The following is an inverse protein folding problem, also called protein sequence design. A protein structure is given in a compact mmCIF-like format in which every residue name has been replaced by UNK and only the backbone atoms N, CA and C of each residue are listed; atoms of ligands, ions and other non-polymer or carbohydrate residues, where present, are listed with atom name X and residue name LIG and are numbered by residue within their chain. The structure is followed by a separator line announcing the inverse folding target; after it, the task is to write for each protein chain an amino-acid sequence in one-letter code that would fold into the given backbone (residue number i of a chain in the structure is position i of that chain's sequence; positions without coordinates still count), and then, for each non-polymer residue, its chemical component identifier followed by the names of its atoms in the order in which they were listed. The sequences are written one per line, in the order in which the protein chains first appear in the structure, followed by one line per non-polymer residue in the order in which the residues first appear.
data_IF_409444459970
#
_entry.id   IF_409444459970
#
_cell.length_a   1.000
_cell.length_b   1.000
_cell.length_c   1.000
_cell.angle_alpha   90.00
_cell.angle_beta   90.00
_cell.angle_gamma   90.00
#
_symmetry.space_group_name_H-M   'P 1'
#
loop_
_entity.id
_entity.type
_entity.pdbx_description
1 polymer ?
#
# COMPACT_ATOMS: atom_id res chain seq x y z
N UNK A 1 -21.08 -4.94 -17.74
CA UNK A 1 -20.38 -4.92 -16.28
C UNK A 1 -19.14 -3.46 -16.97
N UNK A 2 -18.47 -4.07 -17.29
CA UNK A 2 -16.76 -3.08 -17.10
C UNK A 2 -17.32 -1.79 -17.41
N UNK A 3 -18.44 -1.20 -18.58
CA UNK A 3 -18.54 0.17 -19.50
C UNK A 3 -19.24 0.80 -17.80
N UNK A 4 -20.07 0.41 -17.32
CA UNK A 4 -20.82 0.94 -15.82
C UNK A 4 -19.73 0.82 -14.75
N UNK A 5 -19.02 0.16 -14.53
CA UNK A 5 -17.89 0.73 -13.74
C UNK A 5 -17.10 1.73 -13.65
N UNK A 6 -16.46 1.66 -15.32
CA UNK A 6 -16.01 2.31 -15.62
C UNK A 6 -16.55 4.23 -15.64
N UNK A 7 -17.96 4.21 -15.49
CA UNK A 7 -18.31 5.28 -15.60
C UNK A 7 -18.33 5.66 -14.52
N UNK A 8 -18.88 5.05 -13.40
CA UNK A 8 -19.06 5.32 -11.78
C UNK A 8 -17.51 5.73 -11.58
N UNK A 9 -16.48 4.92 -11.91
CA UNK A 9 -15.42 5.11 -11.05
C UNK A 9 -15.27 6.93 -11.81
N UNK A 10 -15.13 6.88 -13.27
CA UNK A 10 -14.86 8.29 -13.50
C UNK A 10 -15.79 9.15 -12.95
N UNK A 11 -16.81 9.15 -12.71
CA UNK A 11 -17.63 10.45 -12.08
C UNK A 11 -17.57 9.95 -10.67
N UNK A 12 -16.66 9.65 -9.93
CA UNK A 12 -16.37 9.63 -8.56
C UNK A 12 -14.98 10.19 -8.00
N UNK A 13 -14.00 9.95 -9.09
CA UNK A 13 -12.90 10.60 -9.55
C UNK A 13 -13.08 12.40 -10.02
N UNK A 14 -13.70 12.57 -10.75
CA UNK A 14 -13.20 13.80 -11.22
C UNK A 14 -14.22 14.71 -10.49
N UNK A 15 -15.67 14.27 -9.74
CA UNK A 15 -16.29 15.15 -9.19
C UNK A 15 -15.40 15.07 -7.59
N UNK A 16 -14.67 14.14 -6.71
CA UNK A 16 -13.63 13.71 -5.40
C UNK A 16 -12.43 14.94 -6.24
N UNK A 17 -11.93 15.25 -6.98
CA UNK A 17 -10.97 16.03 -7.72
C UNK A 17 -11.53 17.45 -8.10
N UNK A 18 -12.83 17.86 -8.17
CA UNK A 18 -12.97 19.25 -8.28
C UNK A 18 -13.77 20.00 -7.39
N UNK A 19 -13.75 19.05 -6.09
CA UNK A 19 -14.20 19.60 -4.78
C UNK A 19 -13.11 20.06 -4.08
N UNK A 20 -13.07 21.44 -3.81
CA UNK A 20 -12.46 22.77 -3.09
C UNK A 20 -12.32 21.99 -1.73
N UNK A 21 -12.70 21.45 -0.87
CA UNK A 21 -12.62 20.56 -0.06
C UNK A 21 -12.87 19.20 0.08
N UNK A 22 -12.31 17.98 0.46
CA UNK A 22 -12.57 16.94 0.93
C UNK A 22 -13.63 16.81 1.51
N UNK A 23 -14.70 16.16 1.57
CA UNK A 23 -16.11 15.88 2.86
C UNK A 23 -15.22 15.50 3.57
N UNK A 24 -15.71 15.91 4.77
CA UNK A 24 -14.50 15.19 6.27
C UNK A 24 -14.51 14.03 6.31
N UNK A 25 -13.47 13.24 6.18
CA UNK A 25 -13.52 11.59 5.82
C UNK A 25 -13.22 11.28 7.58
N UNK A 26 -14.46 10.05 7.55
CA UNK A 26 -14.55 9.41 8.75
C UNK A 26 -12.94 9.14 9.63
N UNK A 27 -12.79 9.32 11.12
CA UNK A 27 -11.62 9.20 11.52
C UNK A 27 -11.24 8.16 11.32
N UNK A 28 -9.90 7.97 10.73
CA UNK A 28 -8.97 6.76 10.74
C UNK A 28 -9.08 6.35 9.33
N UNK A 29 -9.20 7.45 7.72
CA UNK A 29 -9.03 7.09 6.82
C UNK A 29 -7.45 7.60 6.51
N UNK A 30 -6.21 6.97 6.34
CA UNK A 30 -4.99 7.23 5.32
C UNK A 30 -5.26 8.69 5.08
N UNK A 31 -4.61 9.87 5.25
CA UNK A 31 -4.61 10.99 4.45
C UNK A 31 -4.09 10.79 3.09
N UNK A 32 -3.92 9.32 2.54
CA UNK A 32 -2.82 8.98 1.16
C UNK A 32 -4.15 9.10 0.18
N UNK A 33 -5.11 9.96 0.33
CA UNK A 33 -6.61 9.71 -1.10
C UNK A 33 -5.96 10.55 -2.12
N UNK A 34 -5.33 11.94 -1.54
CA UNK A 34 -4.84 12.46 -3.12
C UNK A 34 -3.42 11.75 -3.98
N UNK A 35 -3.22 11.07 -3.49
CA UNK A 35 -1.73 10.13 -4.15
C UNK A 35 -2.61 9.12 -4.87
N UNK A 36 -3.57 8.87 -3.84
CA UNK A 36 -4.23 7.81 -4.73
C UNK A 36 -5.17 8.14 -5.97
N UNK A 37 -5.77 9.42 -5.55
CA UNK A 37 -6.15 9.86 -6.61
C UNK A 37 -6.57 10.32 -7.81
N UNK A 38 -4.74 11.00 -7.19
CA UNK A 38 -4.45 10.90 -8.41
C UNK A 38 -3.63 10.19 -9.79
N UNK A 39 -3.49 8.74 -9.38
CA UNK A 39 -3.48 7.57 -9.76
C UNK A 39 -4.85 7.43 -10.72
N UNK A 40 -5.91 7.81 -10.12
CA UNK A 40 -7.25 7.52 -10.55
C UNK A 40 -7.50 8.46 -12.09
N UNK A 41 -7.11 9.77 -11.79
CA UNK A 41 -6.84 11.36 -12.28
C UNK A 41 -5.95 10.80 -14.04
N UNK A 42 -4.58 9.98 -13.45
CA UNK A 42 -4.44 9.56 -14.74
C UNK A 42 -5.25 8.85 -16.10
N UNK A 43 -6.29 7.96 -15.46
CA UNK A 43 -6.94 7.21 -16.54
C UNK A 43 -8.43 7.87 -16.61
N UNK A 44 -8.79 8.56 -15.23
CA UNK A 44 -10.44 9.23 -15.82
C UNK A 44 -9.93 10.63 -16.68
N UNK A 45 -9.70 11.48 -16.24
CA UNK A 45 -9.16 12.73 -16.65
C UNK A 45 -7.74 13.14 -16.51
N UNK A 46 -6.79 13.06 -17.50
CA UNK A 46 -5.36 13.35 -17.33
C UNK A 46 -5.15 15.01 -16.60
N UNK A 47 -5.94 15.99 -17.42
CA UNK A 47 -6.37 17.46 -17.40
C UNK A 47 -6.52 18.20 -15.71
N UNK A 48 -6.80 17.14 -15.07
CA UNK A 48 -6.81 17.94 -13.63
C UNK A 48 -5.50 17.30 -12.91
N UNK A 49 -4.71 16.72 -12.95
CA UNK A 49 -2.95 16.74 -12.74
C UNK A 49 -2.53 17.74 -12.29
N UNK A 50 -2.30 18.63 -13.50
CA UNK A 50 -1.44 19.49 -12.98
C UNK A 50 -1.67 20.68 -12.05
N UNK A 51 -3.48 20.70 -11.66
CA UNK A 51 -4.36 21.97 -10.77
C UNK A 51 -3.92 20.44 -9.05
N UNK A 52 -4.43 19.68 -9.46
CA UNK A 52 -4.50 19.26 -8.17
C UNK A 52 -3.09 18.99 -7.58
N UNK A 53 -1.60 18.82 -8.36
CA UNK A 53 -0.04 18.79 -7.56
C UNK A 53 0.12 19.30 -6.40
N UNK A 54 -0.51 20.25 -6.15
CA UNK A 54 -0.27 21.29 -4.85
C UNK A 54 -0.57 20.15 -3.71
N UNK A 55 -1.98 19.66 -3.63
CA UNK A 55 -2.58 19.01 -2.88
C UNK A 55 -1.72 18.01 -2.29
N UNK A 56 -1.13 17.00 -3.79
CA UNK A 56 -0.04 16.11 -3.64
C UNK A 56 1.19 16.34 -2.66
N UNK A 57 1.84 17.73 -3.05
CA UNK A 57 2.78 18.07 -1.77
C UNK A 57 2.08 18.40 -0.81
N UNK A 58 0.96 18.17 -0.21
CA UNK A 58 0.77 18.89 1.29
C UNK A 58 0.47 17.55 1.98
N UNK A 59 -0.03 16.60 1.23
CA UNK A 59 0.22 15.41 1.99
C UNK A 59 1.48 14.77 2.36
N UNK A 60 2.24 14.91 1.02
CA UNK A 60 3.70 14.33 2.02
C UNK A 60 3.89 14.98 3.62
N UNK A 61 4.19 13.75 4.68
CA UNK A 61 4.40 14.58 5.79
C UNK A 61 5.91 15.79 5.35
N UNK A 62 5.81 16.66 6.23
CA UNK A 62 7.29 17.13 6.55
C UNK A 62 8.16 16.41 8.11
N UNK A 63 7.44 15.96 8.43
CA UNK A 63 8.28 14.91 10.01
C UNK A 63 6.97 13.83 9.90
N UNK A 64 8.36 12.63 10.79
CA UNK A 64 7.55 11.48 11.85
C UNK A 64 6.21 12.10 12.40
N UNK A 65 5.15 11.34 12.76
CA UNK A 65 3.84 12.06 13.65
C UNK A 65 3.57 10.74 13.80
N UNK A 66 3.85 9.85 15.17
CA UNK A 66 3.50 9.03 15.93
C UNK A 66 1.78 8.66 15.76
N UNK A 67 1.18 10.16 15.96
CA UNK A 67 -0.52 9.87 15.97
C UNK A 67 -0.92 9.92 14.38
N UNK A 68 0.26 10.42 13.51
CA UNK A 68 -0.70 9.95 11.83
C UNK A 68 -0.98 8.42 11.44
N UNK A 69 -1.52 8.80 10.41
CA UNK A 69 -1.68 6.93 9.90
C UNK A 69 -1.80 7.30 8.34
N UNK A 70 -0.36 7.77 8.36
CA UNK A 70 0.37 8.24 6.62
C UNK A 70 1.28 7.19 6.69
N UNK A 71 1.28 5.80 5.61
CA UNK A 71 1.98 5.32 5.12
C UNK A 71 3.20 6.13 4.41
N UNK A 72 4.26 5.13 4.35
CA UNK A 72 5.09 6.02 3.07
C UNK A 72 5.61 5.32 1.81
N UNK A 73 4.04 5.86 1.16
CA UNK A 73 4.03 4.97 -0.57
C UNK A 73 4.14 6.15 -2.03
N UNK A 74 4.09 7.22 -1.28
CA UNK A 74 3.90 8.35 -2.09
C UNK A 74 5.06 8.38 -3.08
N UNK A 75 6.28 7.93 -3.22
CA UNK A 75 7.45 8.06 -4.35
C UNK A 75 6.91 6.36 -5.04
N UNK A 76 6.40 5.51 -4.81
CA UNK A 76 5.92 4.68 -5.53
C UNK A 76 4.72 5.09 -6.44
N UNK A 77 3.65 5.63 -5.73
CA UNK A 77 2.41 5.60 -6.56
C UNK A 77 3.02 7.30 -7.41
N UNK A 78 3.60 8.09 -7.03
CA UNK A 78 3.84 9.22 -7.55
C UNK A 78 4.78 8.46 -9.22
N UNK A 79 5.59 7.93 -8.88
CA UNK A 79 5.89 7.28 -9.92
C UNK A 79 5.38 6.44 -10.94
N UNK A 80 4.40 5.38 -10.25
CA UNK A 80 3.39 4.80 -11.14
C UNK A 80 2.06 6.12 -11.88
N UNK A 81 1.95 6.87 -11.31
CA UNK A 81 1.13 8.18 -11.95
C UNK A 81 2.35 8.97 -13.33
N UNK A 82 3.40 9.12 -13.48
CA UNK A 82 4.27 9.59 -14.35
C UNK A 82 4.63 8.44 -15.38
N UNK A 83 4.94 7.17 -14.59
CA UNK A 83 5.11 6.43 -15.70
C UNK A 83 3.45 6.31 -16.95
N UNK A 84 2.22 6.33 -15.78
CA UNK A 84 1.28 6.42 -17.07
C UNK A 84 0.86 7.66 -17.44
N UNK A 85 1.11 8.95 -17.14
CA UNK A 85 1.16 10.07 -17.71
C UNK A 85 1.45 10.06 -19.11
N UNK A 86 0.26 10.93 -19.59
CA UNK A 86 0.93 11.26 -21.44
C UNK A 86 1.44 11.96 -21.12
N UNK A 87 1.62 13.08 -20.47
CA UNK A 87 2.37 14.54 -20.30
C UNK A 87 3.44 14.04 -19.59
N UNK A 88 4.62 13.55 -19.60
CA UNK A 88 5.84 13.07 -19.08
C UNK A 88 6.43 14.81 -18.38
N UNK A 89 6.45 15.52 -19.41
CA UNK A 89 7.35 16.90 -19.31
C UNK A 89 6.37 17.85 -18.52
N UNK A 90 5.03 18.23 -18.50
CA UNK A 90 3.95 18.75 -17.18
C UNK A 90 4.37 18.35 -16.05
N UNK A 91 4.95 17.21 -15.95
CA UNK A 91 5.03 16.84 -14.35
C UNK A 91 6.57 17.10 -13.69
N UNK A 92 7.06 16.82 -14.81
CA UNK A 92 8.50 17.56 -13.96
C UNK A 92 8.75 18.58 -12.88
N UNK A 93 8.30 19.37 -13.33
CA UNK A 93 8.47 20.73 -12.22
C UNK A 93 7.65 20.39 -10.23
N UNK A 94 6.67 19.37 -10.74
CA UNK A 94 6.23 18.97 -9.71
C UNK A 94 7.09 18.04 -9.04
N UNK A 95 7.17 17.04 -10.15
CA UNK A 95 8.32 16.10 -9.69
C UNK A 95 8.95 16.36 -8.89
N UNK A 96 9.97 17.29 -8.67
CA UNK A 96 11.18 18.32 -8.66
C UNK A 96 10.96 18.62 -6.33
N UNK A 97 10.22 18.92 -7.09
CA UNK A 97 9.31 19.49 -5.65
C UNK A 97 9.07 18.16 -4.65
N UNK A 98 8.27 17.34 -5.15
CA UNK A 98 8.09 16.07 -4.76
C UNK A 98 8.85 15.19 -4.42
N UNK A 99 10.01 15.21 -5.16
CA UNK A 99 11.12 14.35 -4.76
C UNK A 99 11.96 15.32 -3.44
N UNK A 100 12.42 16.58 -3.56
CA UNK A 100 13.06 16.94 -2.00
C UNK A 100 11.94 16.69 -0.94
N UNK A 101 11.08 17.44 -1.30
CA UNK A 101 10.70 16.90 0.34
C UNK A 101 10.09 16.04 0.46
N UNK A 102 10.18 14.36 -0.39
CA UNK A 102 9.86 12.86 -0.04
C UNK A 102 11.50 12.20 0.25
N UNK A 103 12.26 12.75 -0.05
CA UNK A 103 13.22 12.69 0.40
C UNK A 103 14.09 13.25 1.67
N UNK A 104 13.30 14.51 1.98
CA UNK A 104 13.49 14.91 3.53
C UNK A 104 13.01 14.35 4.65
N UNK A 105 11.62 13.68 3.74
CA UNK A 105 10.79 12.97 4.95
C UNK A 105 11.25 11.43 4.75
N UNK A 106 11.63 11.08 4.33
CA UNK A 106 12.47 9.58 4.33
C UNK A 106 13.73 9.49 4.67
N UNK A 107 14.13 10.32 5.17
CA UNK A 107 15.70 10.51 5.64
C UNK A 107 14.86 11.21 7.31
N UNK A 108 13.76 11.61 7.57
CA UNK A 108 13.26 12.13 8.96
C UNK A 108 12.48 10.70 9.65
N UNK A 109 12.25 9.70 8.59
CA UNK A 109 11.65 8.59 9.22
C UNK A 109 13.09 7.61 9.70
N UNK A 110 13.87 6.97 8.90
CA UNK A 110 15.17 6.70 9.52
C UNK A 110 15.72 7.71 10.72
N UNK A 111 15.87 8.43 10.45
CA UNK A 111 15.92 9.72 12.00
C UNK A 111 15.44 8.99 13.50
N UNK A 112 13.86 8.99 12.87
CA UNK A 112 13.24 9.18 14.17
C UNK A 112 12.59 8.09 14.50
N UNK A 113 12.60 6.64 13.96
CA UNK A 113 12.36 5.69 13.62
C UNK A 113 13.13 4.41 13.68
N UNK A 114 14.15 4.40 13.67
CA UNK A 114 15.22 3.39 13.25
C UNK A 114 16.81 4.11 14.37
N UNK A 115 16.50 3.94 15.09
CA UNK A 115 17.68 4.58 16.22
C UNK A 115 18.74 3.00 16.45
N UNK A 116 18.08 2.78 15.94
CA UNK A 116 19.63 1.07 15.85
C UNK A 116 20.08 1.18 14.50
N UNK A 117 19.80 1.37 13.82
CA UNK A 117 20.79 1.94 12.19
C UNK A 117 20.26 0.37 11.76
N UNK A 118 19.20 0.02 11.68
CA UNK A 118 18.54 -1.44 11.06
C UNK A 118 18.09 -1.37 9.91
N UNK A 119 17.91 -0.08 9.17
CA UNK A 119 17.28 0.30 8.10
C UNK A 119 16.02 -0.20 8.37
N UNK A 120 16.04 -0.65 9.07
CA UNK A 120 13.78 -0.44 9.02
C UNK A 120 13.30 0.10 10.05
N UNK A 121 12.15 0.73 9.91
CA UNK A 121 11.29 1.58 10.56
C UNK A 121 10.34 0.69 11.87
N UNK A 122 10.91 0.63 13.14
CA UNK A 122 10.01 1.26 14.22
C UNK A 122 8.57 1.43 14.28
N UNK A 123 7.47 1.08 13.46
CA UNK A 123 6.61 1.27 13.70
C UNK A 123 5.71 1.13 15.22
N UNK A 124 5.89 2.26 15.95
CA UNK A 124 5.77 1.99 17.26
C UNK A 124 4.29 2.37 17.62
N UNK A 125 3.08 2.44 16.60
CA UNK A 125 1.99 2.54 16.93
C UNK A 125 1.04 2.05 15.93
N UNK A 126 -0.13 1.06 16.32
CA UNK A 126 -0.70 0.44 15.76
C UNK A 126 -2.14 0.81 14.63
N UNK A 127 -1.90 2.01 15.55
CA UNK A 127 -2.75 3.20 13.96
C UNK A 127 -2.25 3.33 12.97
N UNK A 128 -0.86 3.40 12.51
CA UNK A 128 0.27 3.84 11.39
C UNK A 128 -0.30 3.07 10.12
N UNK A 129 -0.62 1.56 10.01
CA UNK A 129 -1.25 0.65 9.13
C UNK A 129 -2.21 0.92 8.85
N UNK A 130 -3.34 1.89 9.56
CA UNK A 130 -4.21 1.81 8.99
C UNK A 130 -5.38 0.72 9.36
N UNK A 131 -6.71 1.12 8.82
CA UNK A 131 -7.58 -0.20 8.87
C UNK A 131 -7.56 -1.35 7.38
N UNK A 132 -7.76 -2.61 7.27
CA UNK A 132 -7.80 -3.38 8.76
C UNK A 132 -6.57 -4.05 9.43
N UNK A 133 -5.57 -3.24 8.87
CA UNK A 133 -4.21 -4.10 10.04
C UNK A 133 -4.14 -3.48 11.01
N UNK A 134 -4.48 -2.32 11.69
CA UNK A 134 -4.44 -1.67 12.85
C UNK A 134 -4.92 -2.42 13.63
N UNK A 135 -6.14 -2.84 13.55
CA UNK A 135 -7.19 -3.60 14.70
C UNK A 135 -6.39 -5.16 14.81
N UNK A 136 -5.74 -6.10 13.83
CA UNK A 136 -4.89 -7.06 13.74
C UNK A 136 -4.21 -6.84 15.05
N UNK A 137 -3.35 -5.34 14.92
CA UNK A 137 -2.29 -5.28 15.38
C UNK A 137 -2.65 -4.94 17.16
N UNK A 138 -4.09 -4.62 17.20
CA UNK A 138 -4.68 -4.20 18.73
C UNK A 138 -4.87 -5.84 19.30
N UNK A 139 -5.53 -6.67 18.69
CA UNK A 139 -6.20 -7.70 18.92
C UNK A 139 -4.77 -8.72 19.42
N UNK A 140 -3.86 -8.34 19.27
CA UNK A 140 -2.99 -9.09 19.46
C UNK A 140 -2.61 -9.41 21.31
N UNK A 141 -2.30 -10.75 21.93
CA UNK A 141 -2.13 -10.51 23.31
C UNK A 141 -1.19 -10.15 24.10
N UNK A 142 -0.15 -9.59 23.34
CA UNK A 142 1.08 -8.65 24.07
C UNK A 142 1.36 -7.38 23.81
N UNK A 143 0.60 -6.27 23.75
CA UNK A 143 0.75 -4.71 23.84
C UNK A 143 1.83 -4.10 24.87
N UNK A 144 2.47 -5.40 25.23
CA UNK A 144 3.49 -4.28 25.93
C UNK A 144 4.73 -4.24 25.62
N UNK A 145 4.89 -2.88 24.90
CA UNK A 145 5.94 -2.37 24.47
C UNK A 145 6.03 -2.34 22.90
N UNK A 146 5.84 -1.20 22.36
CA UNK A 146 5.34 -0.88 21.29
C UNK A 146 6.53 -1.22 19.80
N UNK A 147 7.80 -1.45 20.01
CA UNK A 147 8.42 -1.70 19.50
C UNK A 147 8.95 -2.83 18.57
N UNK A 148 8.13 -2.42 17.12
CA UNK A 148 7.47 -3.75 16.37
C UNK A 148 8.09 -2.85 15.07
N UNK A 149 8.44 -4.03 13.88
CA UNK A 149 8.86 -3.64 13.03
C UNK A 149 7.96 -4.64 11.95
N UNK A 150 7.03 -3.87 10.81
CA UNK A 150 6.05 -4.42 10.38
C UNK A 150 6.56 -4.80 8.68
N UNK A 151 6.58 -5.85 8.16
CA UNK A 151 6.41 -5.81 6.87
C UNK A 151 5.54 -4.86 5.65
N UNK A 152 4.61 -4.44 6.02
CA UNK A 152 3.86 -3.56 5.10
C UNK A 152 4.34 -1.95 5.14
N UNK A 153 4.51 -1.44 6.14
CA UNK A 153 5.83 -0.23 6.08
C UNK A 153 6.90 0.05 5.98
N UNK A 154 7.63 -1.04 6.03
CA UNK A 154 9.01 -1.23 5.40
C UNK A 154 8.86 -1.42 3.66
N UNK A 155 8.26 -2.30 3.43
CA UNK A 155 8.10 -2.29 1.98
C UNK A 155 7.67 -1.64 1.19
N UNK A 156 6.19 -0.43 1.92
CA UNK A 156 5.90 0.75 1.22
C UNK A 156 7.39 1.66 0.77
N UNK A 157 7.72 2.14 2.18
CA UNK A 157 9.15 2.48 2.09
C UNK A 157 10.03 2.52 1.12
N UNK A 158 10.57 1.13 1.43
CA UNK A 158 11.86 0.30 -0.10
C UNK A 158 10.70 0.44 -1.52
N UNK A 159 9.52 0.51 -1.20
CA UNK A 159 8.80 0.90 -2.70
C UNK A 159 9.30 2.45 -3.24
N UNK A 160 9.09 3.09 -2.26
CA UNK A 160 9.22 4.64 -2.04
C UNK A 160 10.62 4.92 -2.61
N UNK A 161 11.62 4.39 -1.71
CA UNK A 161 12.58 4.54 -1.99
C UNK A 161 13.20 4.24 -3.54
N UNK A 162 13.07 3.17 -4.18
CA UNK A 162 13.08 2.47 -5.45
C UNK A 162 12.65 3.63 -6.20
N UNK A 163 11.42 4.02 -6.21
CA UNK A 163 10.60 4.75 -7.20
C UNK A 163 11.63 6.48 -7.00
N UNK A 164 12.14 6.83 -5.92
CA UNK A 164 12.83 8.12 -5.65
C UNK A 164 14.25 8.10 -6.29
N UNK A 165 14.74 6.75 -6.03
CA UNK A 165 16.20 6.41 -7.12
C UNK A 165 16.37 6.82 -8.49
N UNK A 166 14.91 6.11 -8.82
CA UNK A 166 14.28 6.36 -10.32
C UNK A 166 14.33 8.02 -10.80
N UNK A 167 13.59 8.33 -9.99
CA UNK A 167 12.93 9.90 -10.38
C UNK A 167 14.19 11.06 -10.14
N UNK A 168 15.43 10.44 -9.22
CA UNK A 168 16.31 10.95 -8.92
C UNK A 168 17.50 10.90 -9.78
N UNK A 169 17.62 9.76 -10.70
CA UNK A 169 18.40 9.17 -12.16
C UNK A 169 17.90 10.59 -13.04
N UNK A 170 16.24 10.94 -13.03
CA UNK A 170 15.33 11.36 -14.07
C UNK A 170 15.69 12.70 -14.16
N UNK A 171 16.11 13.41 -12.68
CA UNK A 171 16.20 14.93 -11.99
C UNK A 171 17.75 15.13 -12.32
N UNK A 172 18.59 14.33 -12.19
CA UNK A 172 20.20 14.24 -11.91
C UNK A 172 20.49 14.51 -10.51
N UNK A 173 19.87 14.31 -9.72
CA UNK A 173 20.33 14.15 -8.42
C UNK A 173 21.31 12.88 -7.88
N UNK A 174 21.78 13.25 -6.52
CA UNK A 174 22.50 11.97 -5.88
C UNK A 174 22.09 11.28 -5.10
N UNK A 175 22.17 10.09 -5.55
CA UNK A 175 21.56 9.25 -5.09
C UNK A 175 22.18 8.35 -4.05
N UNK A 176 23.14 8.22 -3.61
CA UNK A 176 23.86 7.52 -2.47
C UNK A 176 23.32 7.06 -1.44
N UNK A 177 22.41 8.09 -1.09
CA UNK A 177 21.96 7.49 0.01
C UNK A 177 21.01 7.12 0.03
N UNK A 178 19.95 7.09 -0.91
CA UNK A 178 18.85 6.10 -1.28
C UNK A 178 19.06 4.86 -1.70
N UNK A 179 20.10 4.64 -2.06
CA UNK A 179 20.44 3.10 -2.85
C UNK A 179 21.12 2.60 -1.46
N UNK A 180 21.74 3.51 -0.67
CA UNK A 180 22.29 2.89 0.82
C UNK A 180 21.10 2.34 1.34
N UNK A 181 20.42 3.07 1.92
CA UNK A 181 18.85 2.72 2.23
C UNK A 181 18.17 1.71 1.43
N UNK A 182 18.12 1.73 0.59
CA UNK A 182 17.18 0.47 0.08
C UNK A 182 17.54 -0.17 -0.35
N UNK A 183 19.15 -0.83 -0.47
CA UNK A 183 19.50 -2.40 -0.54
C UNK A 183 20.04 -2.95 1.48
N UNK A 184 20.03 -1.82 2.07
CA UNK A 184 20.09 -2.33 3.43
C UNK A 184 18.55 -2.30 3.88
N UNK A 185 17.69 -1.62 3.35
CA UNK A 185 16.26 -2.32 3.90
C UNK A 185 16.18 -3.34 3.64
N UNK A 186 16.12 -3.86 1.78
CA UNK A 186 15.85 -5.32 1.40
C UNK A 186 16.61 -6.62 2.06
N UNK A 187 17.91 -6.03 2.29
CA UNK A 187 18.43 -6.92 3.46
C UNK A 187 18.21 -7.77 4.68
N UNK A 188 17.76 -6.46 4.91
CA UNK A 188 17.27 -6.03 6.50
C UNK A 188 15.63 -7.34 6.65
N UNK A 189 14.73 -6.48 5.79
CA UNK A 189 13.61 -7.16 5.26
C UNK A 189 13.95 -8.90 5.13
N UNK A 190 14.35 -9.52 4.58
CA UNK A 190 15.11 -10.69 4.39
C UNK A 190 15.71 -11.40 5.48
N UNK A 191 16.62 -10.52 6.56
CA UNK A 191 17.08 -11.03 7.65
C UNK A 191 16.12 -11.29 8.80
N UNK A 192 15.48 -11.09 8.98
CA UNK A 192 14.74 -9.98 10.07
C UNK A 192 12.75 -10.64 10.13
N UNK A 193 12.60 -10.69 8.84
CA UNK A 193 11.56 -10.62 8.76
C UNK A 193 11.00 -11.89 7.83
N UNK A 194 11.69 -12.22 6.75
CA UNK A 194 11.36 -13.46 6.52
C UNK A 194 11.93 -14.69 7.01
N UNK A 195 10.59 -15.35 7.23
CA UNK A 195 9.80 -16.83 7.99
C UNK A 195 10.22 -17.96 6.95
N UNK A 196 11.69 -18.49 7.16
CA UNK A 196 12.01 -19.88 5.90
C UNK A 196 10.91 -20.95 6.11
N UNK A 197 10.28 -20.96 7.52
CA UNK A 197 9.24 -22.24 8.03
C UNK A 197 7.99 -22.36 7.14
N UNK A 198 7.43 -21.47 7.42
CA UNK A 198 6.09 -20.60 6.97
C UNK A 198 5.75 -19.89 5.44
N UNK A 199 7.18 -19.77 5.01
CA UNK A 199 7.22 -19.40 3.87
C UNK A 199 6.41 -17.57 3.29
N UNK A 200 6.60 -16.91 4.96
CA UNK A 200 5.77 -15.52 4.69
C UNK A 200 6.73 -14.58 5.67
N UNK A 201 6.70 -13.62 4.98
CA UNK A 201 7.29 -12.37 6.27
C UNK A 201 6.26 -11.87 7.56
N UNK A 202 7.38 -12.06 8.15
CA UNK A 202 6.21 -11.54 9.59
C UNK A 202 6.44 -10.98 10.59
N UNK A 203 5.95 -9.97 11.17
CA UNK A 203 6.05 -8.87 11.74
C UNK A 203 7.41 -9.04 13.02
N UNK A 204 8.41 -8.44 13.06
CA UNK A 204 9.26 -8.50 14.75
C UNK A 204 9.05 -7.83 15.32
N UNK A 205 9.66 -8.36 16.89
CA UNK A 205 9.07 -8.16 17.60
C UNK A 205 10.70 -7.69 18.29
N UNK A 206 10.98 -5.90 18.66
CA UNK A 206 12.64 -5.89 19.02
C UNK A 206 13.07 -6.20 20.38
N UNK A 207 11.90 -5.79 20.83
CA UNK A 207 12.11 -6.14 22.60
C UNK A 207 12.53 -7.68 22.85
N UNK A 208 11.66 -8.58 22.34
CA UNK A 208 11.86 -10.21 22.15
C UNK A 208 12.33 -10.60 21.32
N UNK A 209 13.42 -9.90 20.34
CA UNK A 209 14.01 -10.34 19.32
C UNK A 209 14.10 -11.50 18.71
N UNK A 210 12.54 -11.05 18.49
CA UNK A 210 11.83 -12.47 17.42
C UNK A 210 10.85 -11.93 16.99
N UNK A 211 10.29 -13.00 15.61
CA UNK A 211 9.33 -13.05 15.07
C UNK A 211 7.70 -13.53 15.62
N UNK A 212 7.15 -12.40 15.59
CA UNK A 212 5.69 -12.66 16.13
C UNK A 212 5.44 -13.83 15.49
N UNK A 213 4.00 -14.58 15.98
CA UNK A 213 3.16 -15.81 15.35
C UNK A 213 2.31 -15.03 14.05
N UNK A 214 1.90 -14.03 13.77
CA UNK A 214 1.18 -13.06 13.45
C UNK A 214 1.27 -14.06 11.68
N UNK A 215 0.36 -14.04 11.03
CA UNK A 215 0.13 -14.19 9.71
C UNK A 215 -0.89 -14.02 9.54
N UNK A 216 -0.82 -12.64 8.26
CA UNK A 216 -2.26 -12.30 7.80
C UNK A 216 -1.68 -12.26 6.16
N UNK A 217 -2.38 -11.02 5.17
CA UNK A 217 -1.81 -10.70 3.64
C UNK A 217 -1.39 -9.80 3.53
N UNK A 218 -0.37 -8.90 4.57
CA UNK A 218 0.50 -7.71 5.09
C UNK A 218 1.81 -8.43 4.92
N UNK A 219 1.88 -9.94 5.26
CA UNK A 219 3.19 -11.05 4.69
C UNK A 219 3.64 -11.17 3.52
N UNK A 220 2.67 -10.84 2.36
CA UNK A 220 2.94 -11.38 1.28
C UNK A 220 3.36 -9.84 0.18
N UNK A 221 2.63 -8.68 0.81
CA UNK A 221 3.37 -7.27 0.32
C UNK A 221 4.76 -7.38 -0.02
N UNK A 222 5.50 -7.38 0.59
CA UNK A 222 7.06 -7.61 0.21
C UNK A 222 7.31 -7.50 -1.33
N UNK A 223 6.56 -8.61 -2.17
CA UNK A 223 6.71 -8.77 -3.78
C UNK A 223 6.15 -7.33 -4.30
N UNK A 224 5.46 -6.48 -3.40
CA UNK A 224 5.46 -5.18 -4.36
C UNK A 224 6.79 -3.79 -4.09
N UNK A 225 7.35 -4.36 -3.22
CA UNK A 225 8.90 -3.84 -3.58
C UNK A 225 9.86 -4.52 -3.86
N UNK A 226 9.95 -5.57 -4.67
CA UNK A 226 10.63 -6.43 -5.36
C UNK A 226 11.62 -6.91 -4.28
N UNK A 227 11.39 -7.11 -2.69
CA UNK A 227 11.90 -7.57 -1.56
C UNK A 227 12.75 -8.82 -1.73
N UNK A 228 11.70 -9.75 -1.87
CA UNK A 228 11.50 -11.34 -1.99
C UNK A 228 12.95 -11.67 -3.37
N UNK A 229 13.46 -12.44 -3.33
CA UNK A 229 13.81 -13.40 -4.20
C UNK A 229 12.81 -14.06 -5.02
N UNK A 230 13.37 -14.57 -6.30
CA UNK A 230 12.24 -15.80 -7.30
C UNK A 230 12.02 -16.76 -6.05
N UNK A 231 12.36 -17.50 -5.45
CA UNK A 231 12.26 -18.43 -4.87
C UNK A 231 11.09 -18.37 -3.78
N UNK A 232 11.60 -17.26 -2.91
CA UNK A 232 10.69 -16.57 -1.85
C UNK A 232 9.17 -16.19 -2.14
N UNK A 233 9.25 -15.79 -3.53
CA UNK A 233 8.12 -15.23 -4.00
C UNK A 233 7.15 -15.98 -4.17
N UNK A 234 7.67 -17.04 -4.75
CA UNK A 234 7.12 -18.55 -5.33
C UNK A 234 6.35 -19.22 -3.99
N UNK A 235 7.10 -19.39 -3.03
CA UNK A 235 6.13 -19.85 -1.66
C UNK A 235 5.64 -18.97 -1.13
N UNK A 236 5.89 -16.93 -0.88
CA UNK A 236 4.25 -16.24 -0.45
C UNK A 236 3.12 -16.56 -1.53
N UNK A 237 3.51 -16.95 -2.88
CA UNK A 237 2.67 -17.45 -4.30
C UNK A 237 1.60 -18.52 -3.59
N UNK A 238 2.42 -19.65 -3.50
CA UNK A 238 1.54 -20.71 -2.62
C UNK A 238 1.14 -20.82 -1.13
N UNK A 239 1.36 -19.69 -0.37
CA UNK A 239 0.96 -19.57 0.69
C UNK A 239 -0.48 -18.59 0.41
N UNK A 240 -0.34 -17.84 -0.61
CA UNK A 240 -1.69 -16.92 -1.15
C UNK A 240 -2.64 -17.95 -1.97
N UNK A 241 -2.35 -19.28 -2.09
CA UNK A 241 -2.86 -20.06 -3.10
C UNK A 241 -3.31 -21.23 -1.82
N UNK A 242 -3.35 -21.32 -0.95
CA UNK A 242 -3.01 -22.80 -0.02
C UNK A 242 -3.46 -21.94 1.08
N UNK A 243 -3.81 -20.15 1.49
CA UNK A 243 -3.73 -19.87 3.21
C UNK A 243 -4.91 -20.52 3.36
N UNK A 244 -5.03 -19.79 4.76
CA UNK A 244 -6.26 -19.98 5.21
C UNK A 244 -7.48 -18.75 5.16
N UNK A 245 -6.99 -17.72 4.19
CA UNK A 245 -8.45 -16.68 3.90
C UNK A 245 -8.91 -17.38 2.62
N UNK A 246 -8.66 -18.84 1.95
CA UNK A 246 -9.22 -18.93 0.91
C UNK A 246 -10.35 -19.65 1.10
N UNK A 247 -11.33 -18.86 0.81
CA UNK A 247 -12.86 -19.47 0.29
C UNK A 247 -12.97 -20.31 -1.37
N UNK A 248 -14.06 -21.54 -1.17
CA UNK A 248 -14.50 -21.54 -2.05
C UNK A 248 -14.65 -20.30 -3.31
N UNK A 249 -15.30 -19.50 -2.93
CA UNK A 249 -15.11 -17.77 -3.73
C UNK A 249 -14.08 -17.04 -3.74
N UNK A 250 -12.82 -17.25 -3.68
CA UNK A 250 -11.73 -16.40 -4.31
C UNK A 250 -11.28 -15.05 -3.54
N UNK A 251 -11.46 -14.41 -2.19
CA UNK A 251 -11.44 -13.57 -1.85
C UNK A 251 -10.14 -13.34 -0.82
N UNK A 252 -9.08 -12.62 -1.37
CA UNK A 252 -8.13 -12.65 -0.67
C UNK A 252 -8.46 -11.89 0.56
N UNK A 253 -9.22 -12.20 1.84
CA UNK A 253 -9.51 -12.00 3.15
C UNK A 253 -8.26 -11.47 4.02
N UNK A 254 -7.74 -10.10 4.22
CA UNK A 254 -6.79 -9.50 4.76
C UNK A 254 -6.30 -10.54 5.87
N UNK A 255 -6.70 -10.99 6.62
CA UNK A 255 -6.39 -11.70 8.27
C UNK A 255 -7.45 -13.27 8.23
N UNK A 256 -6.95 -14.01 8.52
CA UNK A 256 -7.78 -15.32 9.06
C UNK A 256 -7.71 -15.64 10.19
N UNK A 257 -8.88 -15.96 11.24
CA UNK A 257 -8.79 -15.88 12.72
C UNK A 257 -9.93 -16.96 12.56
N UNK A 258 -9.73 -18.38 13.66
CA UNK A 258 -10.28 -19.16 13.85
C UNK A 258 -11.47 -19.50 14.37
N UNK A 259 -11.93 -18.34 15.13
CA UNK A 259 -13.40 -18.01 15.66
C UNK A 259 -12.87 -16.94 16.55
N UNK A 260 -13.27 -15.91 16.45
CA UNK A 260 -12.80 -14.13 16.76
C UNK A 260 -13.68 -13.42 17.39
N UNK A 261 -13.87 -13.47 19.13
CA UNK A 261 -14.65 -12.29 19.75
C UNK A 261 -14.65 -10.92 19.61
N UNK A 262 -13.62 -10.50 18.44
CA UNK A 262 -13.69 -8.76 18.37
C UNK A 262 -13.80 -8.37 17.02
N UNK A 263 -14.40 -9.16 15.86
CA UNK A 263 -15.44 -8.70 15.27
C UNK A 263 -14.93 -8.34 13.78
N UNK A 264 -13.28 -8.60 13.14
CA UNK A 264 -13.53 -7.99 11.87
C UNK A 264 -12.27 -8.83 10.96
N UNK A 265 -13.14 -9.58 9.65
CA UNK A 265 -12.36 -9.80 8.61
C UNK A 265 -12.96 -9.72 7.21
N UNK A 266 -11.84 -9.12 6.38
CA UNK A 266 -12.21 -7.96 5.09
C UNK A 266 -11.20 -8.12 4.24
N UNK A 267 -11.89 -8.22 2.69
CA UNK A 267 -11.39 -7.70 2.00
C UNK A 267 -10.73 -6.27 1.85
N UNK A 268 -9.95 -5.98 1.74
CA UNK A 268 -9.18 -4.32 1.34
C UNK A 268 -9.03 -4.14 -0.17
N UNK A 269 -9.70 -3.30 -0.22
CA UNK A 269 -9.47 -3.30 -2.51
C UNK A 269 -7.37 -2.69 -2.17
N UNK A 270 -7.22 -1.81 -1.61
CA UNK A 270 -6.04 -1.14 -1.47
C UNK A 270 -4.62 -2.76 -1.06
N UNK A 271 -5.07 -3.23 -0.98
CA UNK A 271 -4.04 -4.28 -0.29
C UNK A 271 -4.40 -5.70 -1.44
N UNK A 272 -5.41 -5.60 -2.15
CA UNK A 272 -5.76 -6.37 -3.42
C UNK A 272 -4.96 -5.92 -4.87
N UNK A 273 -5.15 -4.27 -4.70
CA UNK A 273 -4.19 -3.47 -5.88
C UNK A 273 -2.84 -3.78 -5.81
N UNK A 274 -2.06 -3.55 -4.44
CA UNK A 274 -0.66 -3.64 -3.93
C UNK A 274 -0.32 -5.22 -4.45
N UNK A 275 -1.37 -6.08 -3.79
CA UNK A 275 -0.83 -7.19 -4.09
C UNK A 275 -0.67 -8.16 -5.53
N UNK A 276 -1.67 -7.48 -6.07
CA UNK A 276 -2.28 -7.78 -7.69
C UNK A 276 -0.72 -6.92 -8.08
N UNK A 277 0.15 -5.64 -8.03
CA UNK A 277 1.39 -4.94 -8.10
C UNK A 277 2.57 -5.73 -8.10
N UNK A 278 2.71 -6.22 -6.96
CA UNK A 278 3.58 -7.24 -6.50
C UNK A 278 3.51 -8.29 -7.49
N UNK A 279 2.43 -9.58 -7.47
CA UNK A 279 2.07 -10.68 -8.95
C UNK A 279 3.04 -10.27 -10.20
N UNK A 280 2.52 -9.00 -10.45
CA UNK A 280 2.95 -8.74 -11.93
C UNK A 280 4.92 -8.68 -11.79
N UNK A 281 4.95 -8.20 -10.88
CA UNK A 281 6.34 -7.76 -10.45
C UNK A 281 7.98 -8.63 -10.74
N UNK A 282 7.16 -10.33 -10.52
CA UNK A 282 7.54 -11.27 -10.44
C UNK A 282 7.11 -12.71 -11.18
N UNK A 283 6.52 -12.05 -12.29
CA UNK A 283 6.34 -12.60 -13.41
C UNK A 283 4.59 -13.42 -13.11
N UNK A 284 3.90 -13.63 -12.10
CA UNK A 284 3.35 -14.19 -11.83
C UNK A 284 1.72 -13.95 -11.79
N UNK A 285 1.56 -13.55 -13.82
CA UNK A 285 0.63 -13.18 -14.56
C UNK A 285 -0.63 -14.12 -13.85
N UNK A 286 -1.45 -15.27 -14.25
CA UNK A 286 -2.24 -15.60 -13.77
C UNK A 286 -2.53 -15.52 -11.89
N UNK A 287 -1.90 -15.65 -11.26
CA UNK A 287 -2.50 -15.28 -9.87
C UNK A 287 -2.96 -13.79 -10.09
N UNK A 288 -2.06 -12.46 -10.66
CA UNK A 288 -2.35 -11.18 -10.23
C UNK A 288 -3.67 -11.15 -11.26
N UNK A 289 -3.92 -11.72 -12.62
CA UNK A 289 -5.21 -11.93 -13.48
C UNK A 289 -6.72 -12.51 -12.52
N UNK A 290 -6.51 -13.04 -11.49
CA UNK A 290 -7.32 -13.94 -10.84
C UNK A 290 -7.60 -12.36 -9.72
N UNK A 291 -6.82 -11.79 -9.03
CA UNK A 291 -6.98 -11.31 -8.03
C UNK A 291 -7.23 -9.67 -8.84
N UNK A 292 -7.10 -9.30 -9.86
CA UNK A 292 -7.90 -8.55 -10.28
C UNK A 292 -9.10 -8.32 -11.25
N UNK A 293 -9.82 -10.30 -11.77
CA UNK A 293 -10.94 -10.08 -11.97
C UNK A 293 -11.82 -10.33 -11.02
N UNK A 294 -11.35 -11.05 -9.55
CA UNK A 294 -12.06 -10.93 -8.52
C UNK A 294 -12.39 -9.91 -7.72
N UNK A 295 -11.85 -8.66 -7.76
CA UNK A 295 -11.85 -7.45 -6.71
C UNK A 295 -13.20 -6.98 -7.76
N UNK A 296 -12.58 -6.96 -9.48
CA UNK A 296 -13.70 -5.97 -10.29
C UNK A 296 -15.32 -6.53 -9.90
N UNK A 297 -15.01 -7.84 -9.88
CA UNK A 297 -16.61 -8.46 -9.61
C UNK A 297 -16.91 -8.10 -8.42
N UNK A 298 -16.27 -8.36 -7.27
CA UNK A 298 -16.72 -7.65 -6.18
C UNK A 298 -17.56 -6.15 -6.31
N UNK A 299 -16.46 -5.31 -6.96
CA UNK A 299 -17.29 -4.06 -6.82
C UNK A 299 -18.25 -3.74 -7.72
N UNK A 300 -18.40 -4.50 -9.18
CA UNK A 300 -19.66 -4.77 -9.97
C UNK A 300 -20.80 -5.06 -9.34
N UNK A 301 -20.84 -6.01 -8.49
CA UNK A 301 -22.16 -6.62 -7.83
C UNK A 301 -22.68 -5.65 -6.63
N UNK A 302 -21.72 -5.51 -5.92
CA UNK A 302 -22.04 -4.45 -4.45
C UNK A 302 -21.63 -3.36 -4.49
N UNK A 303 -20.83 -2.75 -5.87
CA UNK A 303 -21.17 -1.37 -5.62
C UNK A 303 -19.52 -0.67 -5.01
N UNK A 304 -19.46 0.37 -4.94
CA UNK A 304 -17.82 0.69 -5.06
C UNK A 304 -17.67 0.94 -3.78
N UNK A 305 -16.68 0.21 -2.72
CA UNK A 305 -16.70 0.56 -1.38
C UNK A 305 -14.86 0.17 -1.29
N UNK A 306 -14.48 0.70 -0.40
CA UNK A 306 -13.03 0.42 -0.17
C UNK A 306 -13.15 -1.25 0.66
N UNK A 307 -13.97 -1.73 1.39
CA UNK A 307 -13.58 -3.11 1.59
C UNK A 307 -14.42 -3.53 1.92
N UNK A 308 -14.70 -5.10 1.72
CA UNK A 308 -16.01 -5.84 1.59
C UNK A 308 -15.94 -6.90 2.38
N UNK A 309 -16.87 -8.30 2.87
CA UNK A 309 -16.98 -9.10 3.57
C UNK A 309 -16.59 -10.41 2.88
N UNK A 310 -15.74 -11.07 3.08
CA UNK A 310 -14.96 -12.05 2.54
C UNK A 310 -15.79 -12.82 2.17
N UNK A 311 -17.14 -13.74 2.62
CA UNK A 311 -17.71 -14.34 2.62
C UNK A 311 -19.47 -13.72 1.99
N UNK A 312 -19.34 -13.34 2.33
CA UNK A 312 -21.06 -12.47 1.75
C UNK A 312 -20.61 -11.43 0.42
N UNK A 313 -19.63 -11.50 0.40
CA UNK A 313 -19.33 -9.56 -0.43
C UNK A 313 -19.78 -8.79 -0.09
N UNK A 314 -20.84 -8.40 0.67
CA UNK A 314 -21.00 -7.42 1.51
C UNK A 314 -19.96 -5.95 1.38
N UNK A 315 -20.67 -5.16 0.83
CA UNK A 315 -19.95 -3.30 0.75
C UNK A 315 -19.91 -3.25 2.32
N UNK A 316 -18.00 -3.25 3.37
CA UNK A 316 -18.35 -2.88 4.41
C UNK A 316 -18.10 -1.14 4.92
N UNK A 317 -17.38 -0.57 4.19
CA UNK A 317 -16.38 0.09 4.30
C UNK A 317 -16.71 1.33 2.73
N UNK A 318 -17.24 3.23 3.37
CA UNK A 318 -16.58 3.36 1.62
C UNK A 318 -17.34 3.47 1.10
N UNK A 319 -18.81 3.39 0.95
CA UNK A 319 -19.69 3.30 -0.44
C UNK A 319 -19.31 4.61 -1.29
N UNK A 320 -19.55 4.46 -2.46
CA UNK A 320 -18.72 5.80 -3.86
C UNK A 320 -17.51 6.20 -3.25
N UNK A 321 -16.45 5.46 -2.80
CA UNK A 321 -15.51 5.91 -2.39
C UNK A 321 -14.58 6.09 -3.53
N UNK A 322 -14.07 7.66 -4.18
CA UNK A 322 -13.26 7.76 -4.69
C UNK A 322 -11.97 6.88 -4.67
N UNK A 323 -11.31 6.80 -3.55
CA UNK A 323 -10.21 6.51 -3.25
C UNK A 323 -10.64 4.89 -4.03
N UNK A 324 -11.05 4.12 -3.48
CA UNK A 324 -11.29 2.64 -4.08
C UNK A 324 -11.79 2.88 -5.77
N UNK A 325 -12.93 3.79 -6.58
CA UNK A 325 -12.83 4.51 -7.52
C UNK A 325 -11.53 4.27 -8.16
N UNK A 326 -10.71 5.39 -7.97
CA UNK A 326 -8.94 5.12 -8.45
C UNK A 326 -8.36 4.13 -8.61
N UNK A 327 -8.46 3.38 -7.34
CA UNK A 327 -7.51 1.79 -7.93
C UNK A 327 -8.30 0.63 -8.71
N UNK A 328 -9.70 1.04 -8.83
CA UNK A 328 -10.88 0.02 -9.89
C UNK A 328 -10.45 0.58 -10.73
N UNK A 329 -10.13 1.79 -11.39
CA UNK A 329 -9.84 1.98 -13.05
C UNK A 329 -8.29 2.05 -13.13
N UNK A 330 -7.17 1.96 -12.31
CA UNK A 330 -5.89 1.51 -12.57
C UNK A 330 -5.87 -0.16 -13.01
N UNK A 331 -6.87 -0.80 -12.05
CA UNK A 331 -7.32 -2.04 -12.43
C UNK A 331 -7.79 -2.60 -14.13
N UNK A 332 -8.70 -1.58 -13.95
CA UNK A 332 -9.80 -1.81 -15.41
C UNK A 332 -8.53 -1.39 -16.99
N UNK A 333 -7.60 -1.12 -16.62
CA UNK A 333 -6.96 0.05 -17.88
C UNK A 333 -5.65 -0.71 -18.18
N UNK A 334 -5.21 -1.77 -17.27
CA UNK A 334 -4.13 -2.64 -17.10
C UNK A 334 -5.09 -4.30 -17.77
#
# INVERSE_FOLDING_TARGET
MRSRLQEMSHKLIVQAMAASDPAPEPPGRPWQSAVVLALGAVHADPSLLPGYCHKLLEEIPVAYNPDSIILPLHGGMLMRVYSLAKSKKALLPFLHQAYERLLAYHRNLYEACDPLETFLIDNNHPRQLGWPYSELWQSQPDQSGRQRIDPIYNTLLIWSNEALIKLGHLLKQDLTELIQWHELAIYAMNEYLWNADSGLYRPYDLRRAAQTPLTYLGGLLPMLGEIPTQEQAERLLTYLETGPWRDETFQAAVVPGAESPTGFTAIDLFSNWMLYQGLLRYDMFEAAARIKKDTLALAADQGIYECYHPISGEGLRGYCSPFAAALLSDLLLR
#
